data_IF_233760721444
#
_entry.id   IF_233760721444
#
_cell.length_a   1.000
_cell.length_b   1.000
_cell.length_c   1.000
_cell.angle_alpha   90.00
_cell.angle_beta   90.00
_cell.angle_gamma   90.00
#
_symmetry.space_group_name_H-M   'P 1'
#
loop_
_entity.id
_entity.type
_entity.pdbx_description
1 polymer ?
#
# COMPACT_ATOMS: atom_id res chain seq x y z
N UNK A 1 -28.90 -0.38 6.12
CA UNK A 1 -27.90 -0.02 4.96
C UNK A 1 -26.73 -0.43 5.79
N UNK A 2 -25.97 -0.33 7.14
CA UNK A 2 -24.57 -1.13 7.35
C UNK A 2 -24.80 -2.30 6.68
N UNK A 3 -25.57 -3.50 7.15
CA UNK A 3 -25.91 -4.57 7.28
C UNK A 3 -25.97 -5.20 6.29
N UNK A 4 -26.27 -4.02 4.96
CA UNK A 4 -25.93 -4.82 3.17
C UNK A 4 -24.27 -3.84 2.87
N UNK A 5 -23.75 -3.06 3.68
CA UNK A 5 -22.65 -2.32 2.97
C UNK A 5 -21.41 -3.49 4.08
N UNK A 6 -21.87 -4.09 5.26
CA UNK A 6 -21.44 -5.44 6.07
C UNK A 6 -21.29 -6.34 5.16
N UNK A 7 -23.12 -7.55 4.81
CA UNK A 7 -22.76 -8.38 3.97
C UNK A 7 -22.25 -8.79 2.75
N UNK A 8 -22.01 -7.34 1.86
CA UNK A 8 -20.93 -7.32 0.79
C UNK A 8 -19.75 -6.80 0.78
N UNK A 9 -19.17 -6.63 1.70
CA UNK A 9 -18.00 -6.43 2.03
C UNK A 9 -16.84 -7.34 3.12
N UNK A 10 -17.83 -7.40 3.98
CA UNK A 10 -17.18 -8.30 4.94
C UNK A 10 -17.36 -10.18 4.77
N UNK A 11 -19.02 -10.71 4.06
CA UNK A 11 -18.76 -11.72 3.53
C UNK A 11 -18.65 -13.09 3.93
N UNK A 12 -19.00 -14.37 4.13
CA UNK A 12 -18.77 -15.35 4.70
C UNK A 12 -17.19 -15.75 4.32
N UNK A 13 -17.33 -15.66 3.30
CA UNK A 13 -15.61 -16.03 2.81
C UNK A 13 -14.48 -15.39 3.65
N UNK A 14 -14.49 -13.62 3.67
CA UNK A 14 -13.67 -13.03 4.38
C UNK A 14 -13.38 -13.15 5.76
N UNK A 15 -14.68 -13.76 6.39
CA UNK A 15 -14.71 -14.28 7.80
C UNK A 15 -13.70 -15.66 8.40
N UNK A 16 -13.55 -16.47 6.86
CA UNK A 16 -13.05 -17.63 7.53
C UNK A 16 -11.50 -17.60 6.93
N UNK A 17 -11.56 -16.96 5.81
CA UNK A 17 -9.92 -16.16 5.74
C UNK A 17 -9.54 -15.71 7.03
N UNK A 18 -10.35 -14.53 7.22
CA UNK A 18 -9.66 -13.77 8.46
C UNK A 18 -9.21 -15.09 9.80
N UNK A 19 -10.63 -16.32 9.92
CA UNK A 19 -10.11 -17.04 11.20
C UNK A 19 -8.92 -18.09 11.05
N UNK A 20 -8.76 -17.87 9.44
CA UNK A 20 -7.89 -19.13 9.55
C UNK A 20 -6.29 -18.03 9.55
N UNK A 21 -6.37 -16.96 9.09
CA UNK A 21 -5.27 -16.21 9.34
C UNK A 21 -4.36 -16.32 11.03
N UNK A 22 -5.99 -16.11 11.70
CA UNK A 22 -5.22 -16.05 13.19
C UNK A 22 -5.01 -17.53 13.37
N UNK A 23 -5.56 -18.71 13.02
CA UNK A 23 -5.02 -19.67 13.48
C UNK A 23 -3.60 -19.97 13.19
N UNK A 24 -3.27 -19.61 11.61
CA UNK A 24 -1.71 -19.38 11.01
C UNK A 24 -0.75 -18.87 12.10
N UNK A 25 -1.24 -17.62 11.92
CA UNK A 25 -0.77 -16.60 12.74
C UNK A 25 0.16 -17.17 14.28
N UNK A 26 -0.97 -17.81 15.29
CA UNK A 26 -0.48 -18.47 16.10
C UNK A 26 0.28 -19.71 16.44
N UNK A 27 0.29 -20.36 15.16
CA UNK A 27 0.92 -21.99 14.95
C UNK A 27 1.89 -21.36 14.64
N UNK A 28 2.33 -20.22 13.56
CA UNK A 28 3.61 -19.97 13.14
C UNK A 28 4.26 -19.16 14.30
N UNK A 29 4.00 -18.61 15.48
CA UNK A 29 4.47 -17.80 16.79
C UNK A 29 5.03 -18.93 17.53
N UNK A 30 4.55 -20.45 17.57
CA UNK A 30 4.82 -21.37 17.99
C UNK A 30 5.81 -22.17 17.92
N UNK A 31 6.04 -21.80 16.25
CA UNK A 31 7.08 -22.96 15.62
C UNK A 31 8.47 -22.06 15.13
N UNK A 32 8.17 -20.78 15.19
CA UNK A 32 9.37 -19.58 14.70
C UNK A 32 9.81 -18.67 16.07
N UNK A 33 10.95 -19.03 15.83
CA UNK A 33 11.89 -18.11 17.21
C UNK A 33 12.41 -16.88 16.38
N UNK A 34 10.94 -16.07 16.22
CA UNK A 34 11.68 -14.65 15.46
C UNK A 34 11.38 -13.32 16.73
N UNK A 35 12.26 -12.60 16.59
CA UNK A 35 11.91 -11.31 18.03
C UNK A 35 11.33 -10.74 16.54
N UNK A 36 10.13 -9.84 16.93
CA UNK A 36 9.80 -8.83 16.74
C UNK A 36 9.70 -7.58 17.34
N UNK A 37 10.11 -6.46 16.97
CA UNK A 37 10.38 -5.35 17.67
C UNK A 37 8.79 -4.55 17.73
N UNK A 38 8.23 -4.09 18.70
CA UNK A 38 6.83 -3.95 18.96
C UNK A 38 6.28 -2.83 17.98
N UNK A 39 7.52 -1.80 17.43
CA UNK A 39 6.84 -0.75 16.43
C UNK A 39 6.76 -1.56 14.89
N UNK A 40 7.23 -2.78 14.72
CA UNK A 40 6.67 -2.99 12.90
C UNK A 40 5.85 -3.60 13.76
N UNK A 41 4.79 -4.10 14.44
CA UNK A 41 3.21 -4.69 14.52
C UNK A 41 2.59 -3.52 14.41
N UNK A 42 3.05 -2.55 14.87
CA UNK A 42 2.26 -0.83 14.71
C UNK A 42 2.01 -0.62 13.31
N UNK A 43 3.32 -0.39 12.80
CA UNK A 43 3.71 -0.17 11.37
C UNK A 43 2.92 -0.78 10.42
N UNK A 44 2.75 -2.29 11.12
CA UNK A 44 2.15 -3.37 9.87
C UNK A 44 0.89 -2.88 9.81
N UNK A 45 0.16 -2.52 10.87
CA UNK A 45 -1.35 -2.05 11.22
C UNK A 45 -1.56 -1.31 10.28
N UNK A 46 -0.91 0.02 10.46
CA UNK A 46 -1.48 1.41 9.81
C UNK A 46 -0.57 1.12 7.85
N UNK A 47 -0.08 0.32 7.68
CA UNK A 47 0.35 0.09 6.61
C UNK A 47 -0.51 -1.32 5.69
N UNK A 48 -0.86 -2.17 6.49
CA UNK A 48 -2.45 -2.85 6.33
C UNK A 48 -3.31 -2.45 6.14
N UNK A 49 -3.85 -1.62 6.62
CA UNK A 49 -4.89 -0.63 6.54
C UNK A 49 -5.56 0.63 5.47
N UNK A 50 -3.81 1.06 4.98
CA UNK A 50 -3.41 1.73 3.65
C UNK A 50 -4.32 1.16 2.58
N UNK A 51 -3.36 -0.15 2.29
CA UNK A 51 -3.39 -0.74 1.55
C UNK A 51 -4.50 -1.19 1.17
N UNK A 52 -5.01 -1.88 2.10
CA UNK A 52 -6.25 -2.66 2.66
C UNK A 52 -7.84 -1.64 1.82
N UNK A 53 -7.24 -0.48 1.93
CA UNK A 53 -8.33 0.23 1.84
C UNK A 53 -8.35 1.01 0.75
N UNK A 54 -7.17 1.74 0.20
CA UNK A 54 -6.76 1.76 -0.90
C UNK A 54 -7.09 0.36 -2.18
N UNK A 55 -7.09 -0.96 -1.69
CA UNK A 55 -7.45 -1.62 -3.09
C UNK A 55 -9.01 -1.93 -2.75
N UNK A 56 -9.85 -1.62 -1.86
CA UNK A 56 -11.15 -2.00 -1.45
C UNK A 56 -11.66 -0.63 -2.13
N UNK A 57 -11.23 0.37 -2.11
CA UNK A 57 -12.18 1.76 -2.89
C UNK A 57 -11.52 1.72 -4.12
N UNK A 58 -10.97 1.33 -4.93
CA UNK A 58 -10.79 0.86 -6.47
C UNK A 58 -10.74 0.12 -7.12
N UNK A 59 -11.14 -1.38 -5.96
CA UNK A 59 -11.49 -2.93 -6.86
C UNK A 59 -12.95 -2.91 -6.26
N UNK A 60 -14.04 -2.90 -5.43
CA UNK A 60 -15.24 -3.06 -4.92
C UNK A 60 -15.97 -1.81 -5.70
N UNK A 61 -15.16 -0.49 -5.20
CA UNK A 61 -15.83 1.14 -4.84
C UNK A 61 -15.74 1.44 -6.34
N UNK A 62 -15.83 0.76 -7.51
CA UNK A 62 -15.59 1.28 -9.10
C UNK A 62 -17.38 2.18 -8.71
N UNK A 63 -16.75 3.56 -9.28
CA UNK A 63 -17.60 4.84 -9.00
C UNK A 63 -19.68 4.38 -9.41
N UNK A 64 -19.67 3.05 -9.90
CA UNK A 64 -20.84 2.91 -10.73
C UNK A 64 -21.34 1.77 -9.56
N UNK A 65 -20.79 1.21 -8.91
CA UNK A 65 -21.64 0.60 -7.35
C UNK A 65 -21.60 1.23 -6.67
N UNK A 66 -20.83 2.35 -6.19
CA UNK A 66 -21.12 3.71 -5.30
C UNK A 66 -22.43 4.49 -5.52
N UNK A 67 -22.61 4.72 -6.67
CA UNK A 67 -24.29 5.46 -7.51
C UNK A 67 -24.88 4.94 -6.95
N UNK A 68 -25.49 3.09 -6.73
CA UNK A 68 -26.45 3.02 -6.00
C UNK A 68 -26.71 2.90 -4.70
N UNK A 69 -25.63 3.45 -4.33
CA UNK A 69 -25.54 3.56 -2.61
C UNK A 69 -26.16 4.96 -2.39
N UNK A 70 -25.61 6.12 -3.03
CA UNK A 70 -25.67 7.48 -2.89
C UNK A 70 -27.24 7.53 -2.98
N UNK A 71 -27.76 7.03 -4.45
CA UNK A 71 -28.91 7.15 -4.43
C UNK A 71 -29.97 6.98 -3.08
N UNK A 72 -29.67 6.48 -2.06
CA UNK A 72 -30.14 6.29 -1.18
C UNK A 72 -30.08 7.17 -0.08
N UNK A 73 -31.60 7.59 0.76
CA UNK A 73 -31.37 8.66 1.75
C UNK A 73 -31.22 8.85 2.74
N UNK A 74 -29.63 8.87 2.68
CA UNK A 74 -28.93 9.18 3.68
C UNK A 74 -27.85 9.90 3.86
N UNK A 75 -27.55 10.90 4.94
CA UNK A 75 -26.80 11.92 4.56
C UNK A 75 -25.28 10.98 4.45
N UNK A 76 -24.43 11.91 3.47
CA UNK A 76 -23.10 11.77 3.33
C UNK A 76 -22.33 11.26 4.21
N UNK A 77 -22.32 12.48 5.86
CA UNK A 77 -21.67 12.26 6.43
C UNK A 77 -21.69 10.56 7.03
N UNK A 78 -22.97 10.20 7.28
CA UNK A 78 -23.19 9.11 7.62
C UNK A 78 -22.76 7.87 6.89
N UNK A 79 -22.67 8.41 5.86
CA UNK A 79 -22.56 7.11 4.47
C UNK A 79 -20.83 6.73 5.00
N UNK A 80 -20.00 7.83 4.83
CA UNK A 80 -18.84 7.84 4.60
C UNK A 80 -18.39 7.32 5.87
N UNK A 81 -18.99 7.63 7.35
CA UNK A 81 -18.48 7.35 8.18
C UNK A 81 -18.86 5.68 8.59
N UNK A 82 -19.71 5.02 7.93
CA UNK A 82 -20.34 3.85 7.91
C UNK A 82 -18.93 2.63 6.78
N UNK A 83 -19.29 3.78 5.85
CA UNK A 83 -18.05 3.31 5.09
C UNK A 83 -16.59 2.92 5.99
N UNK A 84 -16.72 4.07 6.31
CA UNK A 84 -14.87 3.56 7.65
C UNK A 84 -14.89 2.37 8.05
N UNK A 85 -16.30 2.53 8.59
CA UNK A 85 -15.96 1.61 10.25
C UNK A 85 -16.51 0.01 9.22
N UNK A 86 -17.26 0.33 8.39
CA UNK A 86 -17.35 -1.30 7.75
C UNK A 86 -15.65 -1.69 6.90
N UNK A 87 -15.04 -0.56 6.22
CA UNK A 87 -13.41 -0.96 5.78
C UNK A 87 -12.60 -1.22 6.53
N UNK A 88 -12.60 -0.67 8.05
CA UNK A 88 -11.76 -1.06 8.86
C UNK A 88 -12.08 -2.45 9.91
N UNK A 89 -13.25 -2.66 10.35
CA UNK A 89 -13.70 -4.28 10.33
C UNK A 89 -13.08 -5.11 8.97
N UNK A 90 -13.00 -5.12 7.96
CA UNK A 90 -12.64 -5.75 7.05
C UNK A 90 -11.08 -5.79 7.13
N UNK A 91 -9.96 -4.93 7.32
CA UNK A 91 -8.53 -4.23 7.79
C UNK A 91 -8.38 -5.59 8.80
N UNK A 92 -9.45 -5.20 10.00
CA UNK A 92 -9.19 -5.71 11.21
C UNK A 92 -8.74 -7.33 11.06
N UNK A 93 -9.51 -7.87 10.25
CA UNK A 93 -9.90 -9.37 9.90
C UNK A 93 -9.20 -9.63 9.58
N UNK A 94 -8.71 -9.20 8.09
CA UNK A 94 -8.11 -9.44 7.12
C UNK A 94 -6.55 -9.14 7.17
N UNK A 95 -6.42 -8.62 8.42
CA UNK A 95 -4.21 -8.32 8.78
C UNK A 95 -4.11 -7.92 10.03
N UNK A 96 -4.67 -7.08 10.82
CA UNK A 96 -4.23 -6.76 11.68
C UNK A 96 -4.67 -7.67 13.31
N UNK A 97 -5.81 -8.52 12.85
CA UNK A 97 -6.19 -9.30 13.50
C UNK A 97 -4.74 -10.65 14.02
N UNK A 98 -4.32 -11.34 12.35
CA UNK A 98 -3.54 -12.05 12.82
C UNK A 98 -2.59 -11.84 13.30
N UNK A 99 -1.72 -9.89 12.53
CA UNK A 99 -0.82 -9.72 13.59
C UNK A 99 -0.43 -9.68 14.96
N UNK A 100 -2.03 -9.45 15.56
CA UNK A 100 -2.50 -9.56 17.33
C UNK A 100 -2.39 -10.57 17.57
N UNK A 101 -2.74 -11.73 17.04
CA UNK A 101 -3.28 -12.90 18.02
C UNK A 101 -1.09 -13.65 17.73
N UNK A 102 -0.69 -12.90 16.64
CA UNK A 102 1.22 -13.33 16.68
C UNK A 102 1.65 -13.08 17.26
N UNK A 103 1.66 -11.45 17.35
CA UNK A 103 1.90 -11.35 18.65
C UNK A 103 1.71 -11.29 20.39
N UNK A 104 0.58 -11.83 20.24
CA UNK A 104 -0.04 -11.78 21.98
C UNK A 104 0.53 -13.46 22.30
N UNK A 105 0.38 -14.08 21.11
CA UNK A 105 0.72 -15.82 21.32
C UNK A 105 2.76 -15.64 21.77
N UNK A 106 3.42 -14.52 21.41
CA UNK A 106 4.62 -14.71 21.46
C UNK A 106 5.18 -13.96 23.14
N UNK A 107 3.98 -13.20 23.50
CA UNK A 107 4.34 -12.07 24.52
C UNK A 107 4.76 -10.57 24.48
N UNK A 108 4.89 -10.54 23.46
CA UNK A 108 5.64 -9.40 22.25
C UNK A 108 4.90 -7.89 22.14
N UNK A 109 3.12 -8.50 22.50
CA UNK A 109 2.65 -7.33 22.69
C UNK A 109 1.94 -7.19 24.07
N UNK A 110 1.71 -5.90 24.85
CA UNK A 110 1.05 -5.59 25.52
C UNK A 110 -0.22 -4.84 25.20
N UNK A 111 -1.45 -4.66 26.53
CA UNK A 111 -2.68 -3.87 25.97
C UNK A 111 -2.67 -2.65 24.85
N UNK A 112 -1.77 -2.01 25.64
CA UNK A 112 -0.89 -0.08 24.80
C UNK A 112 -0.74 -0.40 23.70
N UNK A 113 0.25 -1.61 23.40
CA UNK A 113 0.38 -1.68 21.66
C UNK A 113 -0.48 -1.79 21.34
N UNK A 114 -1.29 -3.31 21.44
CA UNK A 114 -3.00 -3.30 20.98
C UNK A 114 -3.95 -2.64 20.56
N UNK A 115 -4.02 -1.11 21.67
CA UNK A 115 -4.54 -0.43 21.20
C UNK A 115 -4.09 0.61 20.27
N UNK A 116 -2.75 0.87 20.21
CA UNK A 116 -1.74 1.74 19.25
C UNK A 116 -2.20 1.05 17.56
N UNK A 117 -2.40 -0.09 17.68
CA UNK A 117 -2.13 -1.11 16.35
C UNK A 117 -3.93 -0.87 16.04
N UNK A 118 -4.86 -1.14 16.94
CA UNK A 118 -6.69 -0.53 16.16
C UNK A 118 -6.45 0.49 15.97
N UNK A 119 -5.78 1.63 16.70
CA UNK A 119 -6.02 2.96 16.46
C UNK A 119 -5.69 3.57 14.81
N UNK A 120 -4.15 3.11 14.85
CA UNK A 120 -3.39 3.08 13.50
C UNK A 120 -4.04 2.69 12.22
N UNK A 121 -4.82 1.29 12.61
CA UNK A 121 -5.37 1.08 11.57
C UNK A 121 -6.65 1.78 11.40
N UNK A 122 -7.55 2.17 12.03
CA UNK A 122 -8.57 3.42 12.53
C UNK A 122 -8.07 4.49 11.64
N UNK A 123 -6.96 4.69 11.98
CA UNK A 123 -6.12 6.10 11.22
C UNK A 123 -5.79 5.71 9.97
N UNK A 124 -5.31 4.61 9.41
CA UNK A 124 -5.50 4.65 7.70
C UNK A 124 -6.15 4.03 7.38
N UNK A 125 -7.71 3.81 7.37
CA UNK A 125 -8.67 3.89 7.09
C UNK A 125 -8.92 5.33 6.61
N UNK A 126 -9.29 5.69 7.62
CA UNK A 126 -10.01 7.33 7.84
C UNK A 126 -9.12 7.78 6.88
N UNK A 127 -7.95 8.33 7.45
CA UNK A 127 -6.90 9.26 6.35
C UNK A 127 -6.78 8.89 4.92
N UNK A 128 -6.82 7.09 4.68
CA UNK A 128 -6.85 6.85 3.00
C UNK A 128 -7.90 7.86 2.56
N UNK A 129 -9.72 7.62 3.08
CA UNK A 129 -10.81 7.72 2.98
C UNK A 129 -10.34 9.45 3.03
N UNK A 130 -10.36 9.88 3.54
CA UNK A 130 -10.09 11.65 2.97
C UNK A 130 -9.27 11.59 1.76
N UNK A 131 -8.36 11.32 1.77
CA UNK A 131 -7.02 11.47 0.58
C UNK A 131 -7.94 11.31 -0.69
N UNK A 132 -8.59 10.10 -0.70
CA UNK A 132 -9.72 9.85 -2.25
C UNK A 132 -10.79 10.64 -2.22
N UNK A 133 -11.52 10.69 -1.31
CA UNK A 133 -12.24 11.74 -1.25
C UNK A 133 -12.25 13.14 -1.04
N UNK A 134 -11.66 13.86 -0.72
CA UNK A 134 -10.97 15.08 -0.31
C UNK A 134 -10.31 15.67 -1.58
N UNK A 135 -9.74 15.19 -2.80
CA UNK A 135 -9.06 15.53 -3.62
C UNK A 135 -8.65 16.80 -4.06
N UNK A 136 -8.95 17.73 -3.37
CA UNK A 136 -8.14 19.19 -3.39
C UNK A 136 -8.46 20.45 -2.17
N UNK A 137 -8.81 19.13 -1.08
CA UNK A 137 -9.63 19.93 -0.15
C UNK A 137 -8.91 20.13 1.14
N UNK A 138 -8.83 21.16 2.46
CA UNK A 138 -7.90 20.42 3.19
C UNK A 138 -8.28 19.43 3.82
N UNK A 139 -9.25 18.84 3.65
CA UNK A 139 -9.82 16.89 3.98
C UNK A 139 -8.76 16.30 3.76
N UNK A 140 -8.60 16.13 2.13
CA UNK A 140 -7.46 15.43 2.28
C UNK A 140 -6.18 15.98 2.04
N UNK A 141 -5.75 17.14 2.00
CA UNK A 141 -4.66 17.49 3.08
C UNK A 141 -3.94 17.07 4.21
N UNK A 142 -5.05 17.39 5.35
CA UNK A 142 -5.61 16.58 6.46
C UNK A 142 -4.93 15.05 6.62
N UNK A 143 -5.28 14.21 5.33
CA UNK A 143 -5.48 13.04 5.23
C UNK A 143 -3.85 12.48 5.18
N UNK A 144 -3.57 13.62 4.13
CA UNK A 144 -1.96 13.31 3.82
C UNK A 144 -0.84 13.39 5.45
N UNK A 145 -1.48 14.63 5.95
CA UNK A 145 -0.58 14.94 6.63
C UNK A 145 -0.60 13.48 7.97
N UNK A 146 -1.58 13.15 8.72
CA UNK A 146 -1.51 11.99 9.41
C UNK A 146 -0.79 10.97 8.92
N UNK A 147 -1.20 10.44 7.44
CA UNK A 147 -0.46 9.39 7.06
C UNK A 147 1.59 9.75 7.31
N UNK A 148 1.66 11.18 6.46
CA UNK A 148 2.78 11.15 6.32
C UNK A 148 3.75 11.30 7.78
N UNK A 149 3.21 11.97 8.69
CA UNK A 149 3.32 11.82 10.48
C UNK A 149 3.28 10.45 11.16
N UNK A 150 2.21 10.04 10.86
CA UNK A 150 1.98 8.39 11.74
C UNK A 150 3.34 7.49 11.41
N UNK A 151 3.54 7.57 10.17
CA UNK A 151 5.36 6.94 10.22
C UNK A 151 6.31 7.09 11.14
N UNK A 152 6.76 8.04 11.40
CA UNK A 152 8.06 8.45 11.78
C UNK A 152 7.54 8.48 13.51
N UNK A 153 6.42 9.38 13.63
CA UNK A 153 5.80 8.90 14.85
C UNK A 153 5.67 7.73 15.90
N UNK A 154 5.74 6.36 15.27
CA UNK A 154 5.29 5.21 15.27
C UNK A 154 6.68 4.77 15.58
N UNK A 155 8.14 5.25 15.14
CA UNK A 155 9.52 4.58 15.00
C UNK A 155 10.37 5.63 15.98
N UNK A 156 9.75 6.87 16.12
CA UNK A 156 10.25 7.75 17.04
C UNK A 156 9.90 8.58 18.74
N UNK A 157 8.53 7.80 18.95
CA UNK A 157 8.07 8.03 19.65
C UNK A 157 7.53 6.81 20.83
N UNK A 158 7.79 6.90 21.80
CA UNK A 158 7.00 6.08 23.03
C UNK A 158 6.02 5.60 22.25
N UNK A 159 5.31 4.17 22.94
CA UNK A 159 3.71 3.85 22.42
C UNK A 159 2.86 4.72 23.33
N UNK A 160 3.36 5.14 24.20
CA UNK A 160 2.22 6.06 25.36
C UNK A 160 1.75 7.09 24.26
N UNK A 161 2.64 7.99 23.68
CA UNK A 161 3.04 9.40 22.74
C UNK A 161 1.83 8.81 21.65
N UNK A 162 2.21 7.84 20.71
CA UNK A 162 1.87 7.04 19.45
C UNK A 162 0.15 6.89 19.70
N UNK A 163 -0.51 6.41 20.98
CA UNK A 163 -1.58 6.60 21.15
C UNK A 163 -2.32 7.53 21.45
N UNK A 164 -2.06 8.67 21.73
CA UNK A 164 -2.12 9.91 21.99
C UNK A 164 -2.69 10.82 20.78
N UNK A 165 -1.77 10.71 20.18
CA UNK A 165 -1.34 11.08 18.73
C UNK A 165 -2.69 10.35 17.70
N UNK A 166 -2.40 9.10 17.81
CA UNK A 166 -3.51 8.10 16.96
C UNK A 166 -5.10 8.41 17.39
N UNK A 167 -5.39 8.84 18.22
CA UNK A 167 -6.75 9.14 19.27
C UNK A 167 -6.76 9.95 18.43
N UNK A 168 -6.31 11.36 18.62
CA UNK A 168 -6.50 12.82 18.19
C UNK A 168 -6.80 12.51 16.18
N UNK A 169 -5.82 11.86 15.60
CA UNK A 169 -5.85 11.69 14.45
C UNK A 169 -7.33 10.64 13.70
N UNK A 170 -7.73 9.75 14.81
CA UNK A 170 -9.17 9.17 14.50
C UNK A 170 -10.50 9.67 14.88
N UNK A 171 -10.06 11.09 15.88
CA UNK A 171 -11.16 11.90 15.92
C UNK A 171 -11.34 12.59 14.96
N UNK A 172 -10.10 13.62 15.11
CA UNK A 172 -10.27 14.93 13.85
C UNK A 172 -11.05 14.01 12.31
N UNK A 173 -10.13 12.50 11.99
CA UNK A 173 -10.71 12.11 10.86
C UNK A 173 -12.06 11.90 10.87
N UNK A 174 -12.46 11.48 11.83
CA UNK A 174 -13.90 11.43 11.60
C UNK A 174 -14.96 12.17 11.79
N UNK A 175 -14.66 13.48 12.43
CA UNK A 175 -14.95 14.54 12.55
C UNK A 175 -15.15 14.65 11.52
N UNK A 176 -13.92 14.60 10.78
CA UNK A 176 -14.16 15.57 9.22
C UNK A 176 -15.48 14.67 8.01
N UNK A 177 -15.30 13.44 8.13
CA UNK A 177 -16.01 12.47 7.51
C UNK A 177 -17.60 12.69 7.96
N UNK A 178 -18.12 12.58 8.89
CA UNK A 178 -19.36 13.02 9.56
C UNK A 178 -20.00 14.22 9.28
N UNK A 179 -18.86 15.54 9.06
CA UNK A 179 -19.47 16.62 8.70
C UNK A 179 -19.08 16.91 7.15
N UNK A 180 -19.60 15.89 6.55
CA UNK A 180 -19.71 15.99 5.23
C UNK A 180 -20.80 16.20 4.34
N UNK A 181 -21.14 17.40 3.96
CA UNK A 181 -23.06 17.39 3.39
C UNK A 181 -22.91 16.98 2.20
N UNK A 182 -22.15 16.27 0.97
CA UNK A 182 -22.10 15.88 -0.33
C UNK A 182 -21.50 14.73 -0.66
N UNK A 183 -22.17 14.08 -1.61
CA UNK A 183 -22.01 13.11 -2.57
C UNK A 183 -20.80 13.69 -3.20
N UNK A 184 -21.00 14.72 -3.92
CA UNK A 184 -19.84 14.99 -5.46
C UNK A 184 -18.18 14.89 -5.09
N UNK A 185 -17.96 14.02 -3.88
CA UNK A 185 -16.70 13.57 -3.78
C UNK A 185 -16.82 12.11 -4.29
N UNK A 186 -18.04 11.12 -4.18
CA UNK A 186 -17.52 9.81 -4.75
C UNK A 186 -18.15 10.20 -6.15
N UNK A 187 -18.18 11.27 -7.12
CA UNK A 187 -18.13 11.41 -8.12
C UNK A 187 -16.70 11.15 -9.04
N UNK A 188 -16.92 10.77 -10.02
CA UNK A 188 -15.47 11.14 -10.62
C UNK A 188 -15.76 12.27 -11.62
N UNK A 189 -14.87 13.09 -11.12
CA UNK A 189 -14.29 14.18 -12.26
C UNK A 189 -13.54 14.25 -12.98
N UNK A 190 -14.25 14.19 -14.23
CA UNK A 190 -13.71 13.21 -15.58
C UNK A 190 -12.47 14.59 -15.60
N UNK A 191 -11.13 13.78 -16.05
CA UNK A 191 -9.76 14.34 -15.68
C UNK A 191 -9.41 15.15 -16.57
N UNK A 192 -10.25 16.17 -16.41
CA UNK A 192 -9.93 17.46 -17.17
C UNK A 192 -8.99 18.37 -17.27
N UNK A 193 -8.59 18.37 -15.60
CA UNK A 193 -7.57 19.54 -14.86
C UNK A 193 -6.02 19.79 -15.04
N UNK A 194 -5.75 18.43 -15.59
CA UNK A 194 -4.19 18.54 -15.52
C UNK A 194 -3.71 18.34 -16.75
N UNK A 195 -4.69 18.67 -18.12
CA UNK A 195 -3.53 18.54 -19.28
C UNK A 195 -2.43 20.05 -19.86
N UNK A 196 -2.22 19.91 -18.89
CA UNK A 196 -1.16 21.33 -19.10
C UNK A 196 0.31 21.35 -18.73
N UNK A 197 0.33 20.52 -17.63
CA UNK A 197 1.34 20.55 -16.82
C UNK A 197 2.44 19.50 -16.86
N UNK A 198 1.84 18.40 -17.50
CA UNK A 198 2.55 17.01 -17.45
C UNK A 198 3.20 16.81 -19.40
N UNK A 199 4.50 16.52 -19.12
CA UNK A 199 4.53 15.87 -20.89
C UNK A 199 3.81 15.17 -21.40
N UNK A 200 3.87 14.72 -22.58
CA UNK A 200 3.27 14.07 -23.82
C UNK A 200 3.42 12.73 -23.29
N UNK A 201 3.86 12.04 -21.86
CA UNK A 201 4.01 10.88 -21.67
C UNK A 201 2.94 9.84 -20.88
N UNK A 202 2.59 9.32 -21.15
CA UNK A 202 1.19 8.57 -20.95
C UNK A 202 1.83 7.66 -19.77
N UNK A 203 2.92 7.36 -19.41
CA UNK A 203 3.35 5.97 -18.63
C UNK A 203 3.77 7.24 -16.93
N UNK A 204 4.09 8.38 -17.27
CA UNK A 204 4.52 9.48 -16.41
C UNK A 204 3.03 9.91 -15.97
N UNK A 205 2.05 10.38 -16.79
CA UNK A 205 0.50 10.99 -16.81
C UNK A 205 -0.04 9.61 -15.90
N UNK A 206 -0.01 8.44 -16.01
CA UNK A 206 -1.12 7.46 -14.96
C UNK A 206 -0.03 7.36 -13.67
N UNK A 207 1.26 7.19 -13.76
CA UNK A 207 1.98 7.20 -12.01
C UNK A 207 1.71 8.26 -11.59
N UNK A 208 1.41 9.62 -12.13
CA UNK A 208 0.30 11.08 -11.09
C UNK A 208 -0.58 10.72 -10.78
N UNK A 209 -1.56 10.37 -12.13
CA UNK A 209 -2.67 10.32 -12.07
C UNK A 209 -3.26 9.27 -10.48
N UNK A 210 -2.81 7.81 -11.58
CA UNK A 210 -3.19 7.10 -10.26
C UNK A 210 -3.03 6.71 -8.91
N UNK A 211 -3.97 7.43 -7.97
CA UNK A 211 -3.63 7.58 -6.53
C UNK A 211 -3.19 6.02 -6.25
N UNK A 212 -3.66 5.03 -6.56
CA UNK A 212 -3.73 3.82 -6.43
C UNK A 212 -1.52 3.14 -6.30
N UNK A 213 -1.21 3.85 -7.49
CA UNK A 213 -0.17 3.32 -7.57
C UNK A 213 1.03 4.48 -6.95
N UNK A 214 0.52 5.64 -6.68
CA UNK A 214 1.42 6.61 -5.44
C UNK A 214 1.00 6.07 -4.07
N UNK A 215 0.05 5.82 -3.76
CA UNK A 215 -0.65 5.06 -2.69
C UNK A 215 -0.11 3.97 -2.07
N UNK A 216 0.18 3.08 -3.12
CA UNK A 216 0.62 1.19 -2.62
C UNK A 216 2.00 1.80 -2.83
N UNK A 217 2.90 2.97 -3.89
CA UNK A 217 4.33 3.24 -3.47
C UNK A 217 4.98 3.57 -2.15
N UNK A 218 3.84 4.62 -1.65
CA UNK A 218 4.41 4.88 -0.39
C UNK A 218 4.34 4.09 0.54
N UNK A 219 3.20 3.16 0.62
CA UNK A 219 2.83 2.00 1.60
C UNK A 219 4.25 0.86 1.16
N UNK A 220 4.78 0.49 0.56
CA UNK A 220 5.24 -0.16 -0.12
C UNK A 220 7.22 0.30 0.46
N UNK A 221 7.18 1.19 0.17
CA UNK A 221 8.50 2.42 0.79
C UNK A 221 8.85 2.75 2.27
N UNK A 222 7.29 2.99 2.77
CA UNK A 222 6.84 2.58 4.37
C UNK A 222 7.64 1.15 4.83
N UNK A 223 6.72 0.24 4.32
CA UNK A 223 7.19 -1.19 4.72
C UNK A 223 8.76 -1.60 4.87
N UNK A 224 9.42 -0.98 3.55
CA UNK A 224 10.68 -1.38 3.29
C UNK A 224 11.86 -0.31 4.44
N UNK A 225 11.30 0.83 4.51
CA UNK A 225 11.93 1.17 5.49
C UNK A 225 12.13 0.61 6.87
N UNK A 226 10.79 0.17 7.08
CA UNK A 226 10.30 -0.35 8.36
C UNK A 226 11.06 -1.84 8.78
N UNK A 227 11.08 -2.32 7.69
CA UNK A 227 11.62 -3.77 7.55
C UNK A 227 13.23 -3.55 7.63
N UNK A 228 13.79 -2.64 6.95
CA UNK A 228 15.50 -2.31 6.94
C UNK A 228 16.19 -1.57 8.43
N UNK A 229 14.98 -0.80 9.34
CA UNK A 229 15.15 -1.14 10.45
C UNK A 229 15.21 -2.08 11.26
N UNK A 230 14.21 -2.60 11.42
CA UNK A 230 13.80 -3.81 12.08
C UNK A 230 14.93 -5.15 12.16
N UNK A 231 15.32 -4.72 10.91
CA UNK A 231 16.32 -5.93 10.33
C UNK A 231 17.84 -5.14 10.82
N UNK A 232 17.69 -4.16 10.77
CA UNK A 232 19.25 -3.68 11.80
C UNK A 232 19.16 -3.62 12.81
N UNK A 233 18.37 -3.68 13.60
CA UNK A 233 18.21 -3.83 14.95
C UNK A 233 18.64 -5.60 15.30
N UNK A 234 18.27 -5.74 14.62
CA UNK A 234 18.41 -7.46 14.59
C UNK A 234 19.71 -8.00 14.22
N UNK A 235 20.60 -7.34 13.59
CA UNK A 235 21.83 -8.07 12.69
C UNK A 235 21.09 -9.17 11.48
N UNK A 236 19.91 -8.68 10.95
CA UNK A 236 19.60 -9.28 9.71
C UNK A 236 20.88 -8.57 8.68
N UNK A 237 20.77 -9.14 7.30
CA UNK A 237 21.00 -8.92 5.66
C UNK A 237 19.69 -7.94 5.70
N UNK A 238 20.27 -6.58 5.55
CA UNK A 238 19.72 -5.36 5.07
C UNK A 238 18.40 -5.56 3.78
N UNK A 239 18.97 -6.00 2.60
CA UNK A 239 18.66 -5.91 1.40
C UNK A 239 17.01 -6.85 1.01
N UNK A 240 16.26 -6.90 1.69
CA UNK A 240 14.97 -7.35 2.15
C UNK A 240 14.46 -6.24 1.50
N UNK A 241 14.49 -4.83 2.14
CA UNK A 241 13.76 -3.50 1.66
C UNK A 241 13.68 -3.18 0.05
N UNK A 242 14.77 -3.88 -0.86
CA UNK A 242 14.32 -3.55 -2.17
C UNK A 242 13.38 -4.58 -2.81
N UNK A 243 13.72 -5.72 -2.37
CA UNK A 243 12.60 -7.48 -2.60
C UNK A 243 11.25 -6.24 -2.44
N UNK A 244 10.86 -5.69 -1.41
CA UNK A 244 9.79 -5.46 -1.05
C UNK A 244 8.72 -4.14 -2.28
N UNK A 245 10.00 -3.24 -1.99
CA UNK A 245 9.23 -2.10 -2.94
C UNK A 245 9.27 -2.19 -4.64
N UNK A 246 9.92 -3.52 -5.19
CA UNK A 246 10.33 -4.05 -6.25
C UNK A 246 8.43 -5.23 -6.29
N UNK A 247 7.67 -5.35 -5.46
CA UNK A 247 5.82 -5.84 -5.88
C UNK A 247 5.48 -4.49 -6.23
N UNK A 248 5.55 -3.01 -6.40
CA UNK A 248 4.80 -2.29 -6.86
C UNK A 248 3.96 -2.48 -7.87
N UNK A 249 2.78 -3.83 -7.91
CA UNK A 249 2.08 -4.44 -8.99
C UNK A 249 1.60 -3.43 -10.05
N UNK A 250 1.00 -2.05 -9.72
CA UNK A 250 0.35 -1.16 -10.44
C UNK A 250 1.07 -0.38 -11.43
N UNK A 251 2.57 -0.10 -11.13
CA UNK A 251 3.34 0.16 -11.89
C UNK A 251 4.20 -1.18 -12.62
N UNK A 252 4.36 -2.14 -12.12
CA UNK A 252 5.19 -3.42 -12.76
C UNK A 252 3.94 -4.13 -13.85
N UNK A 253 2.45 -3.87 -13.82
CA UNK A 253 1.62 -4.17 -14.21
C UNK A 253 0.94 -3.59 -15.31
N UNK A 254 1.64 -2.52 -15.57
CA UNK A 254 0.83 -1.20 -16.17
C UNK A 254 0.02 -1.93 -17.45
N UNK A 255 0.86 -2.33 -18.25
CA UNK A 255 -0.03 -2.66 -20.09
C UNK A 255 -0.71 -3.81 -19.69
N UNK A 256 -0.68 -4.87 -18.87
CA UNK A 256 -1.16 -6.22 -18.63
C UNK A 256 -2.36 -5.76 -17.87
N UNK A 257 -2.63 -4.74 -16.87
CA UNK A 257 -3.76 -4.01 -16.21
C UNK A 257 -4.53 -2.86 -16.91
N UNK A 258 -3.97 -2.20 -18.20
CA UNK A 258 -4.64 -1.97 -18.76
C UNK A 258 -5.22 -2.52 -20.36
N UNK A 259 -6.41 -2.99 -20.38
CA UNK A 259 -7.05 -3.93 -21.77
C UNK A 259 -7.17 -2.39 -22.91
N UNK A 260 -7.07 -1.38 -22.64
CA UNK A 260 -7.73 -0.72 -23.61
C UNK A 260 -5.90 -0.24 -24.18
N UNK A 261 -5.13 0.09 -23.91
CA UNK A 261 -3.55 0.36 -23.60
C UNK A 261 -2.95 -0.86 -24.42
N UNK A 262 -3.43 -2.03 -24.15
CA UNK A 262 -2.66 -3.11 -24.63
C UNK A 262 -3.08 -3.63 -26.17
N UNK A 263 -4.88 -3.45 -26.31
CA UNK A 263 -5.02 -3.46 -27.35
C UNK A 263 -4.63 -2.48 -28.37
N UNK A 264 -4.65 -1.19 -28.27
CA UNK A 264 -3.40 -0.09 -28.89
C UNK A 264 -2.41 -0.62 -29.12
N UNK A 265 -1.79 -0.68 -27.99
CA UNK A 265 -0.14 -1.16 -28.53
C UNK A 265 -0.28 -2.46 -29.37
N UNK A 266 -0.80 -3.59 -29.43
CA UNK A 266 -1.24 -4.66 -30.10
C UNK A 266 -1.53 -3.98 -31.98
N UNK A 267 -2.49 -3.23 -31.70
CA UNK A 267 -2.68 -3.05 -33.52
C UNK A 267 -1.14 -2.16 -33.78
N UNK A 268 -0.51 -1.23 -33.02
CA UNK A 268 0.33 -0.44 -33.40
C UNK A 268 1.89 -1.33 -33.44
N UNK A 269 1.73 -2.79 -33.33
CA UNK A 269 3.00 -3.70 -33.53
C UNK A 269 3.75 -3.56 -32.15
N UNK A 270 3.51 -3.31 -31.14
CA UNK A 270 4.10 -2.59 -29.52
C UNK A 270 5.27 -1.64 -30.20
N UNK A 271 5.18 -0.75 -30.38
CA UNK A 271 5.98 0.31 -30.43
C UNK A 271 7.32 0.42 -29.45
N UNK A 272 8.87 -0.10 -30.04
CA UNK A 272 9.45 0.16 -29.10
C UNK A 272 9.99 1.19 -28.18
N UNK A 273 9.23 2.55 -28.45
CA UNK A 273 9.67 3.95 -28.23
C UNK A 273 8.63 3.97 -26.79
N UNK A 274 7.76 3.43 -26.69
CA UNK A 274 6.92 3.05 -25.78
C UNK A 274 7.05 2.53 -24.80
N UNK A 275 8.08 1.27 -24.63
CA UNK A 275 8.87 0.60 -23.81
C UNK A 275 9.71 0.83 -22.79
N UNK A 276 10.45 1.63 -23.67
CA UNK A 276 11.55 2.68 -23.27
C UNK A 276 11.33 3.38 -22.59
N UNK A 277 10.35 4.37 -23.23
CA UNK A 277 9.70 5.37 -21.86
C UNK A 277 9.21 4.50 -20.47
N UNK A 278 8.92 3.69 -20.89
CA UNK A 278 7.83 2.96 -19.64
C UNK A 278 9.34 2.71 -18.69
N UNK A 279 10.77 2.42 -19.77
CA UNK A 279 11.37 1.84 -18.67
C UNK A 279 12.54 2.72 -17.93
N UNK A 280 12.48 3.78 -18.58
CA UNK A 280 13.03 5.42 -18.39
C UNK A 280 12.06 5.64 -16.88
N UNK A 281 10.68 5.71 -16.90
CA UNK A 281 9.73 6.39 -15.49
C UNK A 281 9.88 5.24 -14.64
N UNK A 282 9.82 3.86 -14.86
CA UNK A 282 10.11 2.73 -14.13
C UNK A 282 11.56 2.88 -13.14
N UNK A 283 12.11 2.92 -14.07
CA UNK A 283 13.38 3.28 -14.04
C UNK A 283 13.82 4.53 -12.95
N UNK A 284 13.36 5.39 -13.21
CA UNK A 284 13.37 6.89 -12.71
C UNK A 284 12.78 6.38 -10.99
N UNK A 285 11.65 6.11 -11.09
CA UNK A 285 10.47 5.43 -10.09
C UNK A 285 11.20 5.24 -8.76
N UNK A 286 11.99 4.03 -8.98
CA UNK A 286 12.87 3.05 -8.41
C UNK A 286 14.07 3.48 -8.02
N UNK A 287 14.77 4.37 -8.68
CA UNK A 287 15.77 5.21 -8.29
C UNK A 287 15.74 5.87 -7.05
N UNK A 288 14.40 6.31 -7.39
CA UNK A 288 14.00 7.84 -6.13
C UNK A 288 13.54 6.63 -4.52
N UNK A 289 13.00 5.63 -4.94
CA UNK A 289 12.63 4.21 -3.53
C UNK A 289 14.00 4.10 -3.39
N UNK A 290 14.95 3.57 -3.96
CA UNK A 290 16.06 2.28 -3.92
C UNK A 290 17.28 3.98 -2.89
N UNK A 291 16.96 4.90 -3.37
CA UNK A 291 17.90 5.84 -2.77
C UNK A 291 17.34 6.08 -1.59
N UNK A 292 16.05 6.27 -1.49
CA UNK A 292 15.55 6.43 0.32
C UNK A 292 15.94 5.13 1.38
N UNK A 293 16.12 4.25 0.44
CA UNK A 293 16.45 2.54 1.21
C UNK A 293 17.90 2.77 1.96
N UNK A 294 18.78 3.04 0.95
CA UNK A 294 19.59 3.13 0.92
C UNK A 294 20.37 4.97 2.16
N UNK A 295 19.68 5.83 1.80
CA UNK A 295 19.72 6.58 2.94
C UNK A 295 19.09 6.70 3.93
N UNK A 296 17.89 5.27 4.13
CA UNK A 296 17.68 4.90 5.85
C UNK A 296 19.00 4.39 6.09
N UNK A 297 19.76 3.51 5.91
CA UNK A 297 21.01 2.58 5.99
C UNK A 297 21.95 3.55 6.27
N UNK A 298 22.34 4.51 5.72
CA UNK A 298 23.12 5.82 5.76
C UNK A 298 22.76 6.46 7.09
N UNK A 299 21.83 7.21 7.70
CA UNK A 299 21.51 7.33 9.03
C UNK A 299 21.08 6.41 10.21
N UNK A 300 21.31 5.11 9.79
CA UNK A 300 21.16 3.89 10.76
C UNK A 300 22.90 3.26 11.21
N UNK A 301 24.08 4.42 10.21
CA UNK A 301 25.03 4.27 10.18
C UNK A 301 25.83 2.55 9.88
N UNK A 302 24.91 1.95 8.91
CA UNK A 302 25.64 0.71 8.00
C UNK A 302 27.05 0.69 7.64
N UNK A 303 28.02 -0.47 8.01
CA UNK A 303 29.24 -0.66 7.49
C UNK A 303 29.36 -0.77 5.94
N UNK A 304 28.59 -1.50 5.51
CA UNK A 304 28.46 -2.07 4.26
C UNK A 304 27.63 -0.98 2.58
N UNK A 305 27.89 0.90 2.88
CA UNK A 305 27.41 1.25 2.09
C UNK A 305 27.19 1.27 1.14
N UNK A 306 28.84 1.04 0.35
CA UNK A 306 29.15 0.64 -1.17
C UNK A 306 27.98 -0.54 -1.57
N UNK A 307 28.35 -1.46 -1.17
CA UNK A 307 27.65 -3.28 -1.44
C UNK A 307 26.21 -2.60 -1.18
N UNK A 308 25.40 -1.75 -0.85
CA UNK A 308 24.05 -1.41 -1.02
C UNK A 308 23.74 -0.67 -2.09
N UNK A 309 24.89 0.30 -2.02
CA UNK A 309 24.77 1.07 -3.14
C UNK A 309 24.56 0.37 -4.39
N UNK A 310 25.53 -0.23 -4.58
CA UNK A 310 25.55 -1.33 -6.00
C UNK A 310 24.43 -2.32 -6.45
N UNK A 311 23.97 -2.67 -4.71
CA UNK A 311 22.80 -3.83 -4.99
C UNK A 311 21.06 -2.50 -5.25
N UNK A 312 21.45 -1.18 -4.83
CA UNK A 312 20.07 -0.60 -5.40
C UNK A 312 20.58 0.01 -6.71
N UNK A 313 21.79 0.57 -7.34
CA UNK A 313 21.58 0.81 -8.59
C UNK A 313 21.37 -0.85 -9.30
N UNK A 314 21.95 -1.57 -9.02
CA UNK A 314 21.38 -3.49 -10.09
C UNK A 314 20.10 -3.48 -10.02
N UNK A 315 19.12 -3.08 -8.61
CA UNK A 315 17.82 -3.26 -8.27
C UNK A 315 17.16 -2.26 -9.47
N UNK A 316 17.52 -1.44 -9.65
CA UNK A 316 17.10 -0.39 -10.08
C UNK A 316 17.16 -0.43 -11.82
N UNK A 317 18.59 -0.85 -12.15
CA UNK A 317 18.66 -0.85 -13.99
C UNK A 317 17.66 -2.69 -13.95
N UNK A 318 17.70 -3.93 -13.11
CA UNK A 318 16.79 -4.71 -13.36
C UNK A 318 15.35 -4.50 -13.46
N UNK A 319 14.56 -3.46 -12.82
CA UNK A 319 13.56 -2.96 -13.02
C UNK A 319 13.15 -2.22 -13.89
N UNK A 320 14.17 -1.02 -14.30
CA UNK A 320 13.87 -0.43 -15.35
C UNK A 320 13.97 -1.37 -16.83
N UNK A 321 14.51 -2.33 -17.02
CA UNK A 321 14.96 -2.99 -17.84
C UNK A 321 13.79 -4.35 -18.08
N UNK A 322 13.95 -4.82 -16.69
CA UNK A 322 12.91 -5.78 -16.58
C UNK A 322 11.70 -6.29 -16.30
N UNK A 323 10.82 -5.47 -16.14
CA UNK A 323 9.66 -4.27 -16.29
C UNK A 323 9.23 -4.53 -17.34
N UNK A 324 9.68 -3.42 -17.69
CA UNK A 324 8.85 -3.31 -19.67
C UNK A 324 9.20 -4.46 -20.49
N UNK A 325 10.77 -5.46 -20.41
CA UNK A 325 10.56 -6.69 -21.23
C UNK A 325 9.62 -7.68 -20.56
N UNK A 326 9.42 -7.82 -19.31
CA UNK A 326 8.75 -8.92 -19.20
C UNK A 326 6.98 -7.99 -19.90
N UNK A 327 6.44 -6.84 -19.48
CA UNK A 327 4.76 -6.35 -20.15
C UNK A 327 5.26 -6.52 -21.38
N UNK A 328 6.63 -6.67 -22.23
CA UNK A 328 6.68 -6.49 -23.66
C UNK A 328 6.08 -7.87 -23.94
N UNK A 329 7.26 -9.13 -24.04
CA UNK A 329 7.43 -10.41 -24.02
C UNK A 329 6.36 -11.25 -23.21
N UNK A 330 5.78 -11.17 -22.41
CA UNK A 330 5.18 -11.93 -21.55
C UNK A 330 3.94 -10.96 -21.02
N UNK A 331 2.89 -10.40 -21.37
CA UNK A 331 1.98 -9.73 -20.82
C UNK A 331 0.66 -10.84 -20.67
N UNK A 332 0.47 -10.09 -19.50
CA UNK A 332 -0.81 -10.92 -18.56
C UNK A 332 -1.91 -11.11 -19.44
N UNK A 333 -2.70 -11.83 -19.67
CA UNK A 333 -3.70 -11.92 -21.03
C UNK A 333 -5.33 -11.91 -20.50
N UNK A 334 -5.12 -13.16 -19.47
CA UNK A 334 -5.76 -14.38 -18.87
C UNK A 334 -6.76 -13.42 -17.73
N UNK A 335 -6.46 -12.38 -17.48
CA UNK A 335 -6.98 -11.77 -16.06
C UNK A 335 -8.31 -10.41 -16.72
N UNK A 336 -9.03 -10.84 -16.17
CA UNK A 336 -10.95 -10.51 -16.51
C UNK A 336 -10.67 -9.29 -15.55
N UNK A 337 -9.87 -9.22 -14.59
CA UNK A 337 -10.23 -7.82 -13.78
C UNK A 337 -8.39 -7.40 -13.33
N UNK A 338 -8.34 -6.21 -13.08
CA UNK A 338 -7.03 -5.45 -12.49
C UNK A 338 -6.40 -6.49 -11.08
N UNK A 339 -7.48 -7.08 -10.35
CA UNK A 339 -7.32 -8.05 -9.19
C UNK A 339 -6.61 -9.13 -9.68
N UNK A 340 -7.11 -10.00 -10.82
CA UNK A 340 -6.56 -11.10 -11.34
C UNK A 340 -4.71 -11.01 -12.07
N UNK A 341 -4.79 -9.56 -12.69
CA UNK A 341 -3.49 -9.17 -13.27
C UNK A 341 -2.41 -9.19 -11.43
N UNK A 342 -2.84 -8.36 -10.61
CA UNK A 342 -2.26 -8.37 -9.88
C UNK A 342 -1.77 -9.32 -8.46
N UNK A 343 -2.66 -10.27 -9.37
CA UNK A 343 -1.95 -11.22 -7.74
C UNK A 343 -1.68 -12.88 -9.04
N UNK A 344 -1.30 -12.23 -10.35
CA UNK A 344 -0.86 -13.68 -11.58
C UNK A 344 1.17 -13.45 -10.70
N UNK A 345 1.88 -14.99 -10.46
CA UNK A 345 2.69 -14.96 -9.91
C UNK A 345 3.71 -14.67 -10.64
N UNK A 346 3.82 -13.93 -11.84
CA UNK A 346 4.80 -13.15 -12.32
C UNK A 346 5.53 -11.73 -11.78
N UNK A 347 4.66 -11.40 -11.27
CA UNK A 347 5.04 -9.75 -10.17
C UNK A 347 6.13 -10.42 -9.20
N UNK A 348 6.36 -11.66 -9.10
CA UNK A 348 7.15 -11.33 -7.98
C UNK A 348 8.39 -12.22 -8.61
N UNK A 349 8.52 -12.06 -9.92
CA UNK A 349 10.03 -12.65 -10.50
C UNK A 349 11.33 -11.67 -9.90
N UNK A 350 10.81 -10.16 -10.42
CA UNK A 350 11.77 -9.76 -10.11
C UNK A 350 11.78 -9.23 -8.64
N UNK A 351 10.98 -9.21 -7.57
CA UNK A 351 11.32 -9.11 -6.58
C UNK A 351 12.41 -10.17 -5.52
N UNK A 352 11.74 -11.63 -6.32
CA UNK A 352 12.24 -12.94 -5.56
C UNK A 352 13.80 -12.64 -6.40
N UNK A 353 14.36 -12.20 -7.58
CA UNK A 353 15.41 -12.25 -7.57
C UNK A 353 16.28 -11.20 -6.99
N UNK A 354 15.78 -9.99 -6.73
CA UNK A 354 16.34 -9.18 -5.85
C UNK A 354 17.02 -9.70 -4.64
N UNK A 355 15.62 -10.71 -3.62
CA UNK A 355 15.83 -10.92 -2.32
C UNK A 355 16.84 -12.03 -2.44
N UNK A 356 16.63 -12.97 -3.59
CA UNK A 356 17.71 -13.99 -3.96
C UNK A 356 18.78 -13.64 -4.14
N UNK A 357 19.52 -12.12 -5.23
CA UNK A 357 20.57 -11.42 -4.90
C UNK A 357 21.29 -10.98 -3.68
N UNK A 358 20.17 -10.37 -2.61
CA UNK A 358 20.62 -9.78 -2.01
C UNK A 358 21.35 -10.13 -0.09
N UNK A 359 20.75 -11.62 -0.67
CA UNK A 359 21.50 -12.95 0.22
C UNK A 359 22.68 -12.92 -0.19
N UNK A 360 23.06 -13.38 -0.97
CA UNK A 360 24.31 -13.15 -2.19
C UNK A 360 25.33 -12.05 -1.56
N UNK A 361 24.83 -10.96 -1.51
CA UNK A 361 26.11 -9.83 -1.50
C UNK A 361 26.25 -9.66 -0.19
N UNK A 362 26.14 -10.40 0.80
CA UNK A 362 25.76 -10.31 2.22
C UNK A 362 26.62 -11.22 3.13
N UNK A 363 26.72 -13.03 2.28
CA UNK A 363 27.53 -13.60 2.73
C UNK A 363 29.13 -13.62 2.02
#
# INVERSE_FOLDING_TARGET
>A
MLTVLVRDLVGTRRVVTGLLIIVVAIIVAGAVDLVVAPRIYAIAALASAILTTALLLNGYYRVDRLKGYVQLPVPPGRFLMTLALTVWAVVLLESVAGAIAFGVARGDLDGVLVAVMLLLAGLGVGATLLVVVGRRRPAGVLGIIWLVSAVPATIFLGPGHVLGLSILAVATTGAVLLTRQSYALLTPRLAGAVRGLLPNNYVLTVLVRERVTLVNGLVLLAFAIVFTVGAWEQGFPFAVGFGIVAVNSPLTTLVSGDRDLRVQLTMLGKPRGFFVQYGLVVGGYFALVNAAIVGCHLVLGTEHIGSLILLAVSATVLEAVGVPLLEYRFPITRGRTQRDVWRHPRKYLIPSILLAGSTLVIL
#
